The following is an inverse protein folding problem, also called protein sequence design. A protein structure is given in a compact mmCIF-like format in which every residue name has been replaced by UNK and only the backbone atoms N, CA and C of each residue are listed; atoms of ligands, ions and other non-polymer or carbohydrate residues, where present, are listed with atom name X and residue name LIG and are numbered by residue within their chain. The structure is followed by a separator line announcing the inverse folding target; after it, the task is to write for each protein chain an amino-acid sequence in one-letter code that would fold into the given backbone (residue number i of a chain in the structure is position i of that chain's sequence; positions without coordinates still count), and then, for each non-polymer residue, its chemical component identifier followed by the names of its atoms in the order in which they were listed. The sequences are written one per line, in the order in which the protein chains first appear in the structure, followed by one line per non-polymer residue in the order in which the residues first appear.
data_IF_857761832896
#
_entry.id   IF_857761832896
#
_cell.length_a   1.000
_cell.length_b   1.000
_cell.length_c   1.000
_cell.angle_alpha   90.00
_cell.angle_beta   90.00
_cell.angle_gamma   90.00
#
_symmetry.space_group_name_H-M   'P 1'
#
loop_
_entity.id
_entity.type
_entity.pdbx_description
1 polymer ?
#
# COMPACT_ATOMS: atom_id res chain seq x y z
N UNK A 1 -6.40 8.33 -9.22
CA UNK A 1 -5.78 9.28 -9.39
C UNK A 1 -5.37 10.22 -10.27
N UNK A 2 -4.87 9.92 -11.47
CA UNK A 2 -4.61 9.91 -13.13
C UNK A 2 -5.29 9.10 -13.75
N UNK A 3 -5.06 9.76 -14.91
CA UNK A 3 -5.76 8.79 -15.86
C UNK A 3 -4.40 9.36 -17.19
N UNK A 4 -4.04 8.42 -17.61
CA UNK A 4 -3.09 8.22 -19.19
C UNK A 4 -4.10 8.11 -20.08
N UNK A 5 -2.79 8.84 -21.42
CA UNK A 5 -3.74 9.18 -22.42
C UNK A 5 -3.70 7.45 -23.17
N UNK A 6 -4.99 6.57 -23.62
CA UNK A 6 -5.59 5.75 -23.82
C UNK A 6 -5.73 5.26 -25.31
N UNK A 7 -5.74 6.74 -25.81
CA UNK A 7 -6.26 6.66 -27.51
C UNK A 7 -5.75 5.61 -28.51
N UNK A 8 -4.60 5.64 -28.63
CA UNK A 8 -2.94 4.49 -29.08
C UNK A 8 -3.93 3.31 -28.65
N UNK A 9 -3.87 3.22 -27.24
CA UNK A 9 -3.99 1.61 -26.61
C UNK A 9 -5.34 1.36 -27.26
N UNK A 10 -6.47 2.04 -27.30
CA UNK A 10 -7.67 1.80 -27.90
C UNK A 10 -7.73 1.32 -28.82
N UNK A 11 -7.12 2.02 -29.75
CA UNK A 11 -6.90 1.52 -31.34
C UNK A 11 -6.34 0.62 -31.30
N UNK A 12 -5.28 0.00 -31.19
CA UNK A 12 -4.30 -1.40 -31.26
C UNK A 12 -5.03 -2.26 -31.06
N UNK A 13 -6.15 -2.30 -29.64
CA UNK A 13 -6.31 -3.27 -29.07
C UNK A 13 -7.87 -3.63 -29.94
N UNK A 14 -8.96 -2.68 -30.32
CA UNK A 14 -9.70 -3.06 -31.51
C UNK A 14 -8.85 -3.24 -33.18
N UNK A 15 -8.14 -3.26 -33.38
CA UNK A 15 -7.36 -3.61 -34.34
C UNK A 15 -7.19 -5.14 -34.17
N UNK A 16 -6.55 -5.76 -32.82
CA UNK A 16 -6.15 -6.96 -32.64
C UNK A 16 -7.64 -7.90 -31.86
N UNK A 17 -8.81 -6.86 -31.44
CA UNK A 17 -9.71 -7.81 -31.99
C UNK A 17 -9.81 -8.48 -32.75
N UNK A 18 -10.35 -7.57 -34.12
CA UNK A 18 -10.61 -7.90 -35.08
C UNK A 18 -9.77 -8.85 -35.78
N UNK A 19 -8.68 -8.64 -35.74
CA UNK A 19 -7.96 -10.28 -36.31
C UNK A 19 -7.92 -11.15 -35.37
N UNK A 20 -8.10 -11.15 -34.04
CA UNK A 20 -8.42 -12.37 -33.53
C UNK A 20 -9.88 -12.94 -33.80
N UNK A 21 -10.55 -12.55 -34.21
CA UNK A 21 -11.97 -12.79 -34.59
C UNK A 21 -11.71 -13.21 -35.71
N UNK A 22 -10.91 -13.03 -36.86
CA UNK A 22 -10.57 -13.61 -38.18
C UNK A 22 -10.09 -14.82 -37.87
N UNK A 23 -8.73 -14.53 -36.93
CA UNK A 23 -8.17 -16.14 -36.83
C UNK A 23 -9.15 -17.19 -35.59
N UNK A 24 -10.25 -16.67 -35.33
CA UNK A 24 -10.95 -17.74 -34.69
C UNK A 24 -12.06 -18.34 -35.73
N UNK A 25 -12.08 -17.42 -36.74
CA UNK A 25 -12.72 -18.24 -37.33
C UNK A 25 -12.10 -18.79 -38.67
N UNK A 26 -10.60 -18.63 -38.89
CA UNK A 26 -9.85 -19.90 -39.14
C UNK A 26 -9.51 -21.01 -38.31
N UNK A 27 -9.41 -21.21 -37.03
CA UNK A 27 -9.32 -22.08 -36.36
C UNK A 27 -10.57 -22.77 -36.50
N UNK A 28 -11.92 -22.62 -36.65
CA UNK A 28 -13.31 -23.13 -36.58
C UNK A 28 -13.09 -23.73 -37.81
N UNK A 29 -12.78 -23.30 -38.83
CA UNK A 29 -12.36 -23.83 -40.05
C UNK A 29 -11.60 -24.88 -40.34
N UNK A 30 -10.39 -24.61 -39.66
CA UNK A 30 -9.34 -25.98 -39.58
C UNK A 30 -9.93 -26.95 -38.45
N UNK A 31 -10.74 -26.96 -37.86
CA UNK A 31 -10.86 -27.81 -36.50
C UNK A 31 -12.10 -28.59 -37.58
N UNK A 32 -12.82 -27.81 -38.24
CA UNK A 32 -13.93 -28.96 -38.98
C UNK A 32 -13.22 -29.83 -39.94
N UNK A 33 -12.05 -29.39 -40.53
CA UNK A 33 -11.56 -29.77 -42.03
C UNK A 33 -10.57 -31.11 -41.09
N UNK A 34 -10.30 -31.10 -40.04
CA UNK A 34 -9.17 -31.98 -38.80
C UNK A 34 -10.09 -32.78 -38.87
N UNK A 35 -11.35 -32.73 -38.09
CA UNK A 35 -12.16 -33.84 -38.22
C UNK A 35 -12.73 -34.59 -38.61
N UNK A 36 -12.85 -34.12 -40.33
CA UNK A 36 -12.80 -34.83 -41.82
C UNK A 36 -11.97 -35.30 -42.38
N UNK A 37 -11.00 -35.10 -41.41
CA UNK A 37 -9.15 -36.00 -42.34
C UNK A 37 -8.69 -34.98 -43.39
N UNK A 38 -9.22 -33.98 -43.42
CA UNK A 38 -9.30 -32.96 -45.00
C UNK A 38 -7.67 -32.25 -44.62
N UNK A 39 -7.35 -31.79 -43.08
CA UNK A 39 -5.66 -31.02 -43.11
C UNK A 39 -4.91 -32.15 -42.11
N UNK A 40 -4.06 -32.16 -42.75
CA UNK A 40 -2.80 -32.70 -41.54
C UNK A 40 -2.92 -32.19 -40.04
N UNK A 41 -2.63 -32.60 -39.06
CA UNK A 41 -2.29 -32.44 -37.69
C UNK A 41 -1.61 -30.93 -37.50
N UNK A 42 -0.71 -30.98 -38.66
CA UNK A 42 0.49 -29.87 -37.90
C UNK A 42 -0.22 -28.39 -38.55
N UNK A 43 -1.28 -28.69 -39.91
CA UNK A 43 -2.24 -27.40 -40.32
C UNK A 43 -3.52 -26.73 -39.20
N UNK A 44 -3.89 -27.97 -38.61
CA UNK A 44 -4.24 -27.61 -37.63
C UNK A 44 -3.78 -27.10 -36.21
N UNK A 45 -3.07 -27.66 -35.83
CA UNK A 45 -1.84 -27.05 -34.92
C UNK A 45 -1.48 -25.33 -34.86
N UNK A 46 -0.88 -25.36 -36.69
CA UNK A 46 -0.68 -24.04 -36.84
C UNK A 46 -2.08 -22.86 -36.87
N UNK A 47 -2.93 -23.62 -36.96
CA UNK A 47 -3.89 -22.18 -36.92
C UNK A 47 -4.73 -22.24 -35.33
N UNK A 48 -4.03 -23.37 -34.47
CA UNK A 48 -4.51 -22.69 -33.27
C UNK A 48 -3.26 -22.07 -32.55
N UNK A 49 -2.14 -22.26 -32.83
CA UNK A 49 -1.24 -21.62 -32.53
C UNK A 49 -1.45 -20.01 -32.66
N UNK A 50 -1.56 -19.71 -33.82
CA UNK A 50 -1.83 -18.43 -34.69
C UNK A 50 -3.44 -17.47 -33.99
N UNK A 51 -4.26 -18.29 -33.39
CA UNK A 51 -5.19 -17.81 -32.31
C UNK A 51 -4.53 -17.52 -31.15
N UNK A 52 -3.92 -18.74 -30.49
CA UNK A 52 -3.25 -18.64 -29.09
C UNK A 52 -3.00 -17.03 -29.10
N UNK A 53 -1.65 -17.11 -29.66
CA UNK A 53 -0.58 -16.33 -29.88
C UNK A 53 -0.82 -14.56 -29.70
N UNK A 54 -2.28 -14.50 -30.93
CA UNK A 54 -3.30 -13.26 -31.03
C UNK A 54 -3.83 -13.09 -29.81
N UNK A 55 -4.84 -13.92 -29.09
CA UNK A 55 -5.52 -13.76 -27.89
C UNK A 55 -4.54 -13.48 -26.77
N UNK A 56 -3.42 -13.92 -26.48
CA UNK A 56 -2.09 -13.92 -25.90
C UNK A 56 -1.77 -11.93 -25.60
N UNK A 57 -1.93 -11.59 -27.22
CA UNK A 57 -1.47 -10.08 -27.61
C UNK A 57 -2.55 -9.26 -26.97
N UNK A 58 -3.83 -9.61 -27.36
CA UNK A 58 -4.68 -8.79 -27.07
C UNK A 58 -5.24 -8.86 -25.08
N UNK A 59 -4.51 -9.86 -24.53
CA UNK A 59 -4.60 -10.09 -23.22
C UNK A 59 -3.94 -9.20 -22.70
N UNK A 60 -2.46 -8.93 -23.30
CA UNK A 60 -1.38 -7.81 -22.79
C UNK A 60 -2.40 -6.33 -23.28
N UNK A 61 -2.73 -6.24 -23.99
CA UNK A 61 -3.18 -4.73 -24.20
C UNK A 61 -4.18 -4.47 -23.60
N UNK A 62 -5.00 -5.43 -23.13
CA UNK A 62 -6.20 -5.40 -22.02
C UNK A 62 -5.51 -4.95 -20.96
N UNK A 63 -4.39 -5.59 -20.39
CA UNK A 63 -3.43 -5.20 -19.10
C UNK A 63 -2.75 -4.21 -18.96
N UNK A 64 -2.69 -3.78 -20.26
CA UNK A 64 -1.72 -2.01 -20.45
C UNK A 64 -3.11 -0.95 -20.30
N UNK A 65 -4.27 -1.27 -20.78
CA UNK A 65 -5.16 -0.43 -20.42
C UNK A 65 -5.50 -0.19 -19.30
N UNK A 66 -5.65 -1.27 -18.07
CA UNK A 66 -6.44 -1.04 -16.97
C UNK A 66 -5.17 -0.57 -16.06
N UNK A 67 -3.66 -0.73 -16.28
CA UNK A 67 -2.87 0.05 -15.79
C UNK A 67 -2.60 1.72 -16.07
N UNK A 68 -3.29 2.23 -17.22
CA UNK A 68 -3.33 3.11 -17.70
C UNK A 68 -4.11 4.21 -16.92
N UNK A 69 -4.76 3.72 -15.49
CA UNK A 69 -5.49 4.46 -14.53
C UNK A 69 -4.58 4.33 -13.38
N UNK A 70 -3.76 5.18 -13.10
CA UNK A 70 -3.50 5.11 -11.65
C UNK A 70 -4.01 5.47 -10.61
N UNK A 71 -4.17 4.37 -9.72
CA UNK A 71 -5.02 4.04 -8.72
C UNK A 71 -4.49 4.24 -7.46
N UNK A 72 -5.02 4.94 -6.41
CA UNK A 72 -4.45 5.00 -4.57
C UNK A 72 -4.33 2.99 -4.47
N UNK A 73 -3.10 2.88 -4.01
CA UNK A 73 -2.93 1.57 -3.37
C UNK A 73 -3.44 1.13 -2.07
N UNK A 74 -3.43 2.45 -1.50
CA UNK A 74 -4.18 2.28 -0.09
C UNK A 74 -4.72 4.10 0.27
N UNK A 75 -5.32 3.47 1.32
CA UNK A 75 -6.57 4.79 2.16
C UNK A 75 -5.23 5.21 2.51
N UNK A 76 -5.63 7.22 2.01
CA UNK A 76 -4.76 7.57 2.78
C UNK A 76 -4.96 9.45 2.32
N UNK A 77 -3.90 10.38 2.32
CA UNK A 77 -3.81 11.68 1.67
C UNK A 77 -2.78 12.08 0.74
N UNK A 78 -3.04 12.59 -0.08
CA UNK A 78 -1.93 12.55 -1.05
C UNK A 78 -1.12 13.84 -0.51
N UNK A 79 -0.24 13.55 -0.26
CA UNK A 79 0.98 14.70 0.60
C UNK A 79 1.75 15.13 -0.81
N UNK A 80 1.81 14.66 -1.76
CA UNK A 80 2.97 15.44 -2.80
C UNK A 80 2.30 14.94 -4.12
N UNK A 81 2.30 15.97 -5.05
CA UNK A 81 1.92 15.87 -6.55
C UNK A 81 2.71 15.89 -7.59
N UNK A 82 3.87 14.90 -8.53
CA UNK A 82 4.55 15.39 -8.98
C UNK A 82 4.19 15.67 -10.36
N UNK A 83 2.90 15.36 -10.96
CA UNK A 83 2.62 15.33 -11.90
C UNK A 83 1.12 16.61 -12.06
N UNK A 84 1.10 16.90 -13.67
CA UNK A 84 0.40 17.76 -14.06
C UNK A 84 -0.33 16.94 -15.24
N UNK A 85 -1.25 17.85 -15.52
CA UNK A 85 -2.15 17.66 -16.67
C UNK A 85 -1.18 18.13 -18.24
N UNK A 86 -0.96 17.03 -19.20
CA UNK A 86 -0.06 17.35 -20.27
C UNK A 86 0.81 16.75 -19.86
N UNK A 87 1.69 16.29 -18.84
CA UNK A 87 2.65 15.87 -18.73
C UNK A 87 2.71 14.74 -19.50
N UNK A 88 4.63 14.57 -19.87
CA UNK A 88 4.82 13.32 -20.38
C UNK A 88 5.37 12.60 -19.02
N UNK A 89 5.06 11.13 -18.82
CA UNK A 89 5.33 10.08 -17.61
C UNK A 89 6.30 9.25 -18.06
N UNK A 90 7.97 9.00 -17.64
CA UNK A 90 8.27 7.91 -17.95
C UNK A 90 8.00 6.56 -17.36
N UNK A 91 8.38 5.29 -17.44
CA UNK A 91 8.81 4.35 -16.43
C UNK A 91 9.07 4.60 -15.50
N UNK A 92 8.41 4.13 -14.29
CA UNK A 92 8.74 4.30 -12.35
C UNK A 92 9.20 5.58 -12.04
N UNK A 93 8.37 6.71 -12.81
CA UNK A 93 8.52 7.91 -12.50
C UNK A 93 7.47 8.19 -11.55
N UNK A 94 8.09 9.00 -9.95
CA UNK A 94 7.12 9.21 -8.80
C UNK A 94 5.86 10.34 -9.83
N UNK A 95 4.67 9.74 -9.31
CA UNK A 95 3.47 10.47 -10.01
C UNK A 95 2.78 11.23 -8.57
N UNK A 96 2.75 10.40 -7.51
CA UNK A 96 2.09 11.02 -6.55
C UNK A 96 2.81 10.11 -4.98
N UNK A 97 2.82 10.92 -3.81
CA UNK A 97 2.82 10.80 -2.67
C UNK A 97 1.88 10.38 -2.09
N UNK A 98 1.99 9.47 -1.25
CA UNK A 98 0.52 9.21 -0.38
C UNK A 98 0.85 8.47 1.09
N UNK A 99 0.34 8.97 2.18
CA UNK A 99 0.24 8.82 3.57
C UNK A 99 -1.08 8.44 4.12
N UNK A 100 -0.78 7.08 4.70
CA UNK A 100 -2.17 6.99 5.61
C UNK A 100 -2.14 7.85 6.77
N UNK A 101 -3.39 8.52 6.94
CA UNK A 101 -3.63 9.78 7.28
C UNK A 101 -4.78 9.32 9.13
N UNK A 102 -5.05 7.98 8.69
CA UNK A 102 -6.12 7.24 9.84
C UNK A 102 -5.94 6.62 10.87
N UNK A 103 -4.45 6.45 10.77
CA UNK A 103 -3.41 6.16 11.72
C UNK A 103 -2.06 6.83 11.80
N UNK A 104 -1.26 7.65 12.80
CA UNK A 104 -0.05 7.47 13.72
C UNK A 104 0.44 7.21 14.31
N UNK A 105 1.74 7.05 13.60
CA UNK A 105 2.63 6.24 14.36
C UNK A 105 3.59 7.38 15.26
N UNK A 106 3.79 7.18 16.49
CA UNK A 106 5.06 7.72 17.43
C UNK A 106 5.48 7.47 17.08
N UNK A 107 7.20 7.27 16.75
CA UNK A 107 8.63 7.02 17.35
C UNK A 107 9.18 7.42 18.66
N UNK A 108 9.37 6.79 19.44
CA UNK A 108 10.13 7.07 20.79
C UNK A 108 11.70 6.62 20.35
N UNK A 109 12.73 6.97 21.30
CA UNK A 109 13.79 6.33 21.51
C UNK A 109 13.76 6.69 23.13
N UNK A 110 14.15 5.23 23.69
CA UNK A 110 13.57 4.76 24.94
C UNK A 110 15.19 4.18 25.65
N UNK A 111 15.46 4.66 26.44
CA UNK A 111 16.59 3.86 26.68
C UNK A 111 16.60 2.62 27.98
N UNK A 112 17.62 1.53 26.88
CA UNK A 112 17.74 0.04 27.30
C UNK A 112 17.22 -0.74 28.67
N UNK A 113 17.82 0.45 30.16
CA UNK A 113 17.21 0.16 30.84
C UNK A 113 15.25 -0.31 30.76
N UNK A 114 14.77 0.23 29.99
CA UNK A 114 13.25 0.24 30.13
C UNK A 114 12.68 -0.86 29.82
N UNK A 115 13.90 -1.65 28.81
CA UNK A 115 13.48 -2.66 27.80
C UNK A 115 13.05 -3.60 28.43
N UNK A 116 12.89 -4.43 29.31
CA UNK A 116 12.42 -5.22 30.16
C UNK A 116 10.99 -4.78 30.93
N UNK A 117 10.67 -3.99 30.91
CA UNK A 117 9.02 -3.29 31.28
C UNK A 117 8.19 -3.35 29.97
N UNK A 118 9.00 -3.15 28.82
CA UNK A 118 8.17 -2.89 27.77
C UNK A 118 7.47 -3.95 26.93
N UNK A 119 5.92 -4.32 26.63
CA UNK A 119 5.77 -5.22 25.66
C UNK A 119 4.40 -4.28 24.52
N UNK A 120 4.52 -5.31 23.51
CA UNK A 120 3.87 -4.83 22.20
C UNK A 120 2.21 -4.68 23.05
N UNK A 121 1.72 -4.12 22.26
CA UNK A 121 0.27 -4.19 23.09
C UNK A 121 -0.27 -3.24 24.49
N UNK A 122 0.78 -2.73 25.19
CA UNK A 122 0.42 -1.97 26.32
C UNK A 122 -0.31 -0.83 25.71
N UNK A 123 -1.52 -0.41 26.85
CA UNK A 123 -2.25 0.91 26.37
C UNK A 123 -0.89 1.94 26.51
N UNK A 124 -0.78 3.13 25.49
CA UNK A 124 -0.28 4.76 25.94
C UNK A 124 -1.02 5.78 25.84
N UNK A 125 -0.72 6.84 26.23
CA UNK A 125 -1.48 7.77 25.99
C UNK A 125 -0.53 9.16 25.06
N UNK A 126 -1.26 9.49 24.15
CA UNK A 126 -0.41 10.28 23.27
C UNK A 126 -1.04 11.80 23.61
N UNK A 127 -0.27 12.87 23.97
CA UNK A 127 -0.81 14.12 23.81
C UNK A 127 0.18 14.86 22.67
N UNK A 128 -0.71 16.12 22.02
CA UNK A 128 0.31 17.05 21.19
C UNK A 128 -0.22 18.10 21.85
N UNK A 129 1.22 18.55 22.12
CA UNK A 129 1.25 20.24 22.55
C UNK A 129 0.61 21.35 21.91
N UNK A 130 0.50 21.28 20.57
CA UNK A 130 -0.11 22.10 19.33
C UNK A 130 -1.38 21.71 19.51
N UNK A 131 -1.74 21.19 19.40
CA UNK A 131 -3.42 21.22 19.92
C UNK A 131 -3.65 20.95 21.39
N UNK A 132 -4.20 21.96 21.84
CA UNK A 132 -4.43 22.29 22.72
C UNK A 132 -5.36 21.28 23.75
N UNK A 133 -5.10 20.37 24.25
CA UNK A 133 -6.24 19.33 24.90
C UNK A 133 -6.06 18.41 24.07
N UNK A 134 -6.08 18.03 22.87
CA UNK A 134 -6.02 16.57 22.36
C UNK A 134 -4.82 15.81 23.24
N UNK A 135 -5.72 14.80 23.45
CA UNK A 135 -5.06 13.42 24.17
C UNK A 135 -5.93 12.02 23.50
N UNK A 136 -4.99 11.41 23.36
CA UNK A 136 -5.59 10.41 22.25
C UNK A 136 -4.92 9.31 23.11
N UNK A 137 -5.85 8.17 22.66
CA UNK A 137 -5.48 6.42 23.48
C UNK A 137 -4.56 6.17 22.62
N UNK A 138 -3.45 5.38 22.72
CA UNK A 138 -2.56 4.43 21.70
C UNK A 138 -2.36 3.42 22.27
N UNK A 139 -1.87 2.40 21.30
CA UNK A 139 -1.07 1.25 21.70
C UNK A 139 0.36 0.99 21.30
N UNK A 140 0.88 0.62 22.32
CA UNK A 140 2.22 0.02 21.71
C UNK A 140 2.41 -1.16 20.66
N UNK A 141 2.90 -0.84 19.52
CA UNK A 141 2.80 -1.15 18.49
C UNK A 141 3.95 -1.97 18.24
N UNK A 142 5.51 -1.69 18.15
CA UNK A 142 6.24 -2.49 17.99
C UNK A 142 7.56 -1.72 19.02
N UNK A 143 8.11 -2.73 19.34
CA UNK A 143 9.63 -2.73 20.10
C UNK A 143 11.04 -3.03 18.97
N UNK A 144 11.61 -2.18 18.75
CA UNK A 144 12.56 -2.33 17.70
C UNK A 144 14.05 -2.93 18.84
N UNK A 145 14.33 -4.71 18.23
CA UNK A 145 14.96 -5.50 18.94
C UNK A 145 16.31 -5.26 19.15
N UNK A 146 16.80 -4.15 18.35
CA UNK A 146 17.85 -3.30 18.81
C UNK A 146 17.93 -2.34 18.97
N UNK A 147 19.35 -2.35 20.04
CA UNK A 147 19.65 -1.14 20.67
C UNK A 147 20.67 -0.68 19.73
N UNK A 148 20.24 1.09 19.89
CA UNK A 148 21.30 1.80 19.20
C UNK A 148 22.62 2.16 20.11
N UNK A 149 23.80 1.62 20.12
CA UNK A 149 25.18 1.65 20.74
C UNK A 149 25.56 3.44 21.02
N UNK A 150 25.37 3.86 19.97
CA UNK A 150 25.76 5.31 20.01
C UNK A 150 24.62 6.43 21.50
N UNK A 151 23.67 5.84 21.10
CA UNK A 151 22.56 6.89 21.82
C UNK A 151 22.29 5.68 23.66
N UNK A 152 22.23 4.33 23.50
CA UNK A 152 21.64 3.25 24.85
C UNK A 152 20.41 3.20 24.35
N UNK A 153 19.63 3.59 23.26
CA UNK A 153 18.46 3.50 23.28
C UNK A 153 17.64 2.80 22.55
N UNK A 154 16.53 2.07 22.22
CA UNK A 154 15.93 1.30 21.72
C UNK A 154 14.78 1.85 20.92
N UNK A 155 14.34 1.69 19.53
CA UNK A 155 13.30 2.61 19.03
C UNK A 155 11.65 1.83 19.63
N UNK A 156 10.86 2.29 19.85
CA UNK A 156 9.48 2.21 20.20
C UNK A 156 8.71 3.19 19.50
N UNK A 157 7.36 2.30 19.15
CA UNK A 157 6.70 3.06 17.93
C UNK A 157 5.28 2.59 18.76
N UNK A 158 4.06 3.70 18.72
CA UNK A 158 3.34 4.03 19.71
C UNK A 158 1.85 4.03 18.31
N UNK A 159 1.30 3.40 18.34
CA UNK A 159 0.16 3.95 17.71
C UNK A 159 -1.02 4.28 17.81
N UNK A 160 -1.76 5.38 17.32
CA UNK A 160 -2.96 5.78 17.52
C UNK A 160 -3.89 5.88 16.34
N UNK A 161 -5.14 5.90 16.71
CA UNK A 161 -6.04 6.06 15.39
C UNK A 161 -6.10 8.15 15.74
N UNK A 162 -6.78 8.62 14.04
CA UNK A 162 -6.76 9.56 14.12
C UNK A 162 -7.65 9.74 13.03
N UNK A 163 -9.43 9.47 13.14
CA UNK A 163 -10.43 9.43 12.76
C UNK A 163 -10.69 10.68 12.09
N UNK A 164 -10.58 12.13 12.91
CA UNK A 164 -10.34 13.85 12.32
C UNK A 164 -9.53 14.11 11.05
N UNK A 165 -8.31 13.56 11.25
CA UNK A 165 -6.92 13.75 10.74
C UNK A 165 -6.52 15.28 11.14
N UNK A 166 -6.93 15.36 12.35
CA UNK A 166 -6.10 16.46 13.36
C UNK A 166 -4.86 16.41 13.08
N UNK A 167 -3.92 15.22 13.71
CA UNK A 167 -2.52 14.84 13.88
C UNK A 167 -2.10 14.49 12.36
N UNK A 168 -0.69 15.42 12.64
CA UNK A 168 0.02 15.53 10.37
C UNK A 168 1.24 14.55 11.39
N UNK A 169 1.77 14.48 10.37
CA UNK A 169 3.62 13.94 10.63
C UNK A 169 4.10 15.26 10.49
N UNK A 170 5.13 14.74 11.84
CA UNK A 170 6.12 15.64 12.24
C UNK A 170 5.50 16.34 12.85
N UNK A 171 4.48 16.79 14.28
CA UNK A 171 4.35 16.85 14.83
C UNK A 171 4.86 16.45 16.27
N UNK A 172 5.16 16.67 17.41
CA UNK A 172 6.29 16.81 18.66
C UNK A 172 4.73 16.10 18.88
N UNK A 173 5.14 14.78 19.68
CA UNK A 173 3.93 14.49 20.70
C UNK A 173 4.64 13.74 22.03
N UNK A 174 3.96 13.90 23.50
CA UNK A 174 4.51 13.27 24.32
C UNK A 174 3.62 12.14 24.95
N UNK A 175 4.52 11.20 25.15
CA UNK A 175 4.08 9.66 25.36
C UNK A 175 3.90 9.31 26.12
N UNK A 176 2.60 8.32 27.38
CA UNK A 176 3.11 8.10 28.49
C UNK A 176 2.56 6.46 28.11
N UNK A 177 3.20 5.66 28.67
CA UNK A 177 2.99 4.29 28.30
C UNK A 177 3.08 3.71 29.78
N UNK A 178 1.87 2.83 29.45
CA UNK A 178 1.39 2.45 31.23
C UNK A 178 1.85 1.06 31.39
N UNK A 179 3.32 0.61 31.82
CA UNK A 179 3.85 -0.27 31.76
C UNK A 179 3.36 -1.07 33.13
N UNK A 180 2.98 -0.63 34.28
CA UNK A 180 2.80 -1.37 35.04
C UNK A 180 1.36 -0.86 36.17
N UNK A 181 0.60 -1.58 36.39
CA UNK A 181 -0.91 -1.22 37.34
C UNK A 181 -0.88 -1.80 39.13
N UNK A 182 -0.34 -1.06 39.98
CA UNK A 182 -0.79 -1.89 41.27
C UNK A 182 -2.34 -1.37 41.64
N UNK A 183 -3.09 -2.43 41.86
CA UNK A 183 -4.20 -2.21 42.39
C UNK A 183 -4.61 -2.10 44.02
N UNK A 184 -3.63 -2.47 44.28
CA UNK A 184 -3.67 -2.60 45.72
C UNK A 184 -2.57 -1.59 46.46
N UNK A 185 -2.39 -0.81 46.45
CA UNK A 185 -1.22 0.38 46.78
C UNK A 185 -1.87 1.14 47.82
N UNK A 186 -1.58 1.18 49.22
CA UNK A 186 -1.47 1.96 50.53
C UNK A 186 -0.55 3.28 49.77
N UNK A 187 -1.60 4.50 49.49
CA UNK A 187 -1.02 5.81 49.26
C UNK A 187 -1.31 6.48 50.24
N UNK A 188 0.58 7.12 50.84
CA UNK A 188 0.57 7.93 51.35
C UNK A 188 0.62 8.90 51.05
N UNK A 189 -0.20 10.48 51.83
CA UNK A 189 0.12 11.82 51.20
C UNK A 189 2.12 12.18 51.42
N UNK A 190 2.19 12.91 50.55
CA UNK A 190 4.06 13.48 50.15
C UNK A 190 4.51 13.60 51.66
N UNK A 191 3.59 14.37 52.22
CA UNK A 191 3.83 15.46 53.34
C UNK A 191 3.63 14.94 54.65
N UNK A 192 2.74 13.83 54.42
CA UNK A 192 2.97 12.80 55.75
C UNK A 192 4.42 11.85 55.91
N UNK A 193 5.23 12.09 55.72
CA UNK A 193 6.86 11.37 55.19
C UNK A 193 7.78 12.32 55.83
N UNK A 194 7.95 12.13 57.17
CA UNK A 194 9.29 13.39 57.29
C UNK A 194 10.07 12.71 57.41
#
# INVERSE_FOLDING_TARGET
LAQLDTRRLALDMARTETNLESLKRALNRADQLYDSKMISPDAFDQARFNYEREAAALALLAHDLSEATIRAPINGVITVRHIKLGNTLQPNSEAFEMKRADIIEAILNVPEQELLKLKAGQPATISVDALTGLVGDGEVLRIAPEVNPATGTFRVTVSMLNPEGQLKPGMFARVDILYDRYSDALLVSREAVI
#
